data_IF_035179654741
#
_entry.id   IF_035179654741
#
_cell.length_a   1.000
_cell.length_b   1.000
_cell.length_c   1.000
_cell.angle_alpha   90.00
_cell.angle_beta   90.00
_cell.angle_gamma   90.00
#
_symmetry.space_group_name_H-M   'P 1'
#
loop_
_entity.id
_entity.type
_entity.pdbx_description
1 polymer ?
#
# COMPACT_ATOMS: atom_id res chain seq x y z
N UNK A 1 78.65 25.48 20.29
CA UNK A 1 79.23 24.70 21.77
C UNK A 1 78.86 23.56 21.64
N UNK A 2 79.69 22.82 21.94
CA UNK A 2 79.82 21.08 22.70
C UNK A 2 78.33 20.02 21.84
N UNK A 3 78.71 19.24 21.49
CA UNK A 3 79.64 18.10 21.50
C UNK A 3 79.28 17.39 22.60
N UNK A 4 78.34 16.17 22.20
CA UNK A 4 78.79 14.45 23.05
C UNK A 4 77.68 13.30 23.02
N UNK A 5 76.75 12.35 22.14
CA UNK A 5 77.58 11.29 22.43
C UNK A 5 76.96 10.47 22.70
N UNK A 6 75.87 9.33 22.14
CA UNK A 6 76.14 8.18 21.72
C UNK A 6 75.75 7.34 22.81
N UNK A 7 74.82 6.41 22.56
CA UNK A 7 75.34 4.93 22.76
C UNK A 7 74.12 4.01 21.80
N UNK A 8 74.66 3.50 21.10
CA UNK A 8 74.55 2.21 20.13
C UNK A 8 74.35 0.86 20.77
N UNK A 9 73.51 -0.08 20.67
CA UNK A 9 73.78 -1.63 20.87
C UNK A 9 73.36 -2.02 19.35
N UNK A 10 74.25 -2.73 18.78
CA UNK A 10 74.03 -3.71 17.62
C UNK A 10 74.22 -4.87 18.47
N UNK A 11 73.77 -5.78 17.46
CA UNK A 11 73.83 -7.23 17.17
C UNK A 11 73.09 -7.98 16.03
N UNK A 12 74.21 -8.79 15.61
CA UNK A 12 73.98 -9.05 14.28
C UNK A 12 74.40 -10.45 14.13
N UNK A 13 73.33 -11.36 13.66
CA UNK A 13 74.14 -12.46 13.00
C UNK A 13 72.71 -12.98 12.25
N UNK A 14 72.58 -12.68 10.74
CA UNK A 14 72.75 -13.82 9.83
C UNK A 14 72.46 -15.16 10.01
N UNK A 15 71.35 -15.61 8.96
CA UNK A 15 71.99 -16.81 7.52
C UNK A 15 70.52 -17.23 7.42
N UNK A 16 70.62 -16.96 5.74
CA UNK A 16 70.23 -17.73 4.59
C UNK A 16 69.05 -18.89 4.62
N UNK A 17 67.74 -18.47 4.03
CA UNK A 17 67.35 -19.58 2.87
C UNK A 17 66.41 -18.85 2.09
N UNK A 18 66.72 -19.94 0.98
CA UNK A 18 66.25 -19.44 -0.72
C UNK A 18 64.52 -20.29 -0.38
N UNK A 19 63.20 -19.93 -1.28
CA UNK A 19 62.31 -20.19 -1.51
C UNK A 19 61.60 -20.04 -2.65
N UNK A 20 62.18 -19.25 -3.85
CA UNK A 20 60.51 -19.17 -4.67
C UNK A 20 59.43 -19.75 -4.31
N UNK A 21 57.94 -20.03 -3.96
CA UNK A 21 57.04 -20.39 -4.51
C UNK A 21 55.57 -19.61 -3.85
N UNK A 22 55.11 -19.53 -5.44
CA UNK A 22 53.58 -18.75 -4.91
C UNK A 22 52.89 -19.20 -4.54
N UNK A 23 51.95 -18.71 -3.44
CA UNK A 23 50.85 -18.72 -2.67
C UNK A 23 49.94 -17.73 -2.72
N UNK A 24 48.52 -18.01 -3.23
CA UNK A 24 47.09 -17.70 -3.65
C UNK A 24 46.36 -17.19 -2.25
N UNK A 25 45.62 -16.22 -2.34
CA UNK A 25 44.31 -16.23 -1.98
C UNK A 25 43.90 -15.35 -0.18
N UNK A 26 43.68 -14.53 -0.52
CA UNK A 26 42.76 -13.93 0.50
C UNK A 26 42.14 -12.45 -0.07
N UNK A 27 42.04 -12.05 -0.90
CA UNK A 27 41.12 -11.09 -1.10
C UNK A 27 39.49 -11.50 -0.92
N UNK A 28 38.81 -11.38 -0.15
CA UNK A 28 37.46 -11.32 0.36
C UNK A 28 36.41 -10.85 -0.66
N UNK A 29 36.32 -11.72 -1.60
CA UNK A 29 34.92 -11.88 -3.03
C UNK A 29 33.92 -11.76 -1.88
N UNK A 30 33.17 -10.38 -1.48
CA UNK A 30 31.86 -9.82 -1.26
C UNK A 30 30.95 -9.84 -2.70
N UNK A 31 31.12 -11.25 -3.24
CA UNK A 31 30.30 -11.53 -4.68
C UNK A 31 28.86 -11.61 -3.91
N UNK A 32 27.81 -10.01 -3.76
CA UNK A 32 27.01 -10.24 -3.40
C UNK A 32 26.03 -10.77 -5.03
N UNK A 33 26.16 -12.23 -4.96
CA UNK A 33 24.59 -12.42 -6.14
C UNK A 33 24.00 -11.96 -6.58
N UNK A 34 24.05 -11.62 -7.24
CA UNK A 34 23.17 -10.81 -8.80
C UNK A 34 23.04 -12.12 -9.02
N UNK A 35 22.53 -13.17 -9.04
CA UNK A 35 22.02 -14.07 -9.36
C UNK A 35 20.67 -13.54 -10.65
N UNK A 36 21.11 -12.76 -11.55
CA UNK A 36 19.98 -12.22 -12.60
C UNK A 36 20.41 -13.29 -13.64
N UNK A 37 19.87 -14.60 -13.55
CA UNK A 37 19.22 -15.19 -14.32
C UNK A 37 18.20 -15.85 -14.62
N UNK A 38 18.71 -14.65 -16.28
CA UNK A 38 18.63 -15.08 -17.40
C UNK A 38 18.35 -14.23 -18.21
N UNK A 39 19.08 -13.82 -19.53
CA UNK A 39 19.06 -13.18 -20.26
C UNK A 39 18.16 -13.80 -21.18
N UNK A 40 17.38 -14.27 -21.04
CA UNK A 40 15.58 -14.88 -21.46
C UNK A 40 15.13 -13.91 -22.25
N UNK A 41 15.45 -13.54 -23.46
CA UNK A 41 13.88 -12.73 -23.93
C UNK A 41 13.38 -11.50 -23.50
N UNK A 42 14.25 -10.57 -23.67
CA UNK A 42 14.21 -9.16 -23.74
C UNK A 42 13.17 -8.55 -24.84
N UNK A 43 12.12 -9.21 -24.99
CA UNK A 43 11.30 -8.08 -25.56
C UNK A 43 11.36 -7.38 -25.38
N UNK A 44 11.12 -5.89 -26.12
CA UNK A 44 10.71 -4.78 -25.90
C UNK A 44 9.40 -4.48 -26.26
N UNK A 45 8.75 -3.38 -26.26
CA UNK A 45 6.96 -2.74 -26.19
C UNK A 45 7.31 -2.65 -27.95
N UNK A 46 7.48 -2.56 -28.97
CA UNK A 46 7.79 -2.71 -30.10
C UNK A 46 7.27 -3.79 -30.55
N UNK A 47 8.04 -4.93 -30.00
CA UNK A 47 8.14 -6.75 -30.64
C UNK A 47 6.68 -7.01 -30.18
N UNK A 48 5.73 -6.35 -29.56
CA UNK A 48 4.13 -6.34 -28.80
C UNK A 48 3.58 -5.73 -29.67
N UNK A 49 3.68 -4.82 -30.31
CA UNK A 49 2.85 -4.02 -31.35
C UNK A 49 1.38 -4.63 -31.45
N UNK A 50 0.44 -3.78 -31.24
CA UNK A 50 -1.09 -4.48 -31.70
C UNK A 50 -1.93 -5.29 -30.60
N UNK A 51 -0.52 -5.62 -29.57
CA UNK A 51 -1.65 -6.50 -28.69
C UNK A 51 -2.01 -5.89 -27.71
N UNK A 52 -3.32 -6.34 -27.35
CA UNK A 52 -4.27 -5.56 -26.46
C UNK A 52 -3.87 -6.38 -25.04
N UNK A 53 -3.54 -6.04 -23.79
CA UNK A 53 -3.14 -6.28 -22.82
C UNK A 53 -4.10 -6.03 -21.83
N UNK A 54 -4.45 -7.09 -20.48
CA UNK A 54 -5.41 -6.34 -19.23
C UNK A 54 -4.41 -7.03 -18.01
N UNK A 55 -4.66 -5.67 -17.09
CA UNK A 55 -3.99 -5.61 -16.19
C UNK A 55 -4.64 -6.89 -15.39
N UNK A 56 -4.36 -7.59 -14.87
CA UNK A 56 -4.48 -9.00 -14.38
C UNK A 56 -4.68 -8.93 -12.33
N UNK A 57 -3.21 -8.80 -12.06
CA UNK A 57 -2.56 -8.61 -11.27
C UNK A 57 -2.15 -7.40 -10.87
N UNK A 58 -2.54 -6.96 -9.37
CA UNK A 58 -1.33 -5.96 -8.93
C UNK A 58 -0.90 -6.19 -7.66
N UNK A 59 -0.05 -6.49 -7.26
CA UNK A 59 0.90 -7.08 -5.79
C UNK A 59 1.98 -6.24 -5.58
N UNK A 60 1.88 -6.00 -4.04
CA UNK A 60 3.20 -5.55 -3.59
C UNK A 60 4.25 -6.79 -3.45
N UNK A 61 5.58 -6.59 -2.76
CA UNK A 61 6.93 -7.34 -3.23
C UNK A 61 6.65 -8.21 -2.47
N UNK A 62 5.98 -8.85 -1.35
CA UNK A 62 5.30 -9.88 -0.72
C UNK A 62 4.55 -10.89 -1.57
N UNK A 63 3.72 -10.45 -2.61
CA UNK A 63 3.09 -10.99 -3.92
C UNK A 63 1.72 -11.64 -3.28
N UNK A 64 1.32 -10.09 -2.10
CA UNK A 64 -0.17 -10.06 -2.25
C UNK A 64 -0.50 -8.69 -2.70
N UNK A 65 -2.03 -8.47 -2.85
CA UNK A 65 -2.52 -7.75 -3.14
C UNK A 65 -2.87 -6.55 -1.87
N UNK A 66 -2.85 -6.85 -0.95
CA UNK A 66 -3.21 -6.49 0.77
C UNK A 66 -1.92 -5.94 1.53
N UNK A 67 -1.99 -4.70 1.75
CA UNK A 67 -0.96 -4.50 3.08
C UNK A 67 -1.44 -4.33 4.22
N UNK A 68 -0.65 -4.62 5.54
CA UNK A 68 -0.98 -4.26 6.75
C UNK A 68 -1.94 -3.26 7.18
N UNK A 69 -2.20 -2.04 6.45
CA UNK A 69 -2.82 -1.32 6.71
C UNK A 69 -4.77 -1.58 6.37
N UNK A 70 -4.70 -2.61 5.62
CA UNK A 70 -6.03 -2.92 4.86
C UNK A 70 -5.93 -2.58 3.44
N UNK A 71 -4.79 -1.67 3.06
CA UNK A 71 -5.00 -0.78 1.63
C UNK A 71 -4.29 -2.34 0.26
N UNK A 72 -5.73 -2.14 -0.51
CA UNK A 72 -5.62 -3.17 -1.50
C UNK A 72 -5.23 -2.56 -2.82
N UNK A 73 -4.57 -3.10 -3.68
CA UNK A 73 -3.39 -2.89 -4.92
C UNK A 73 -4.91 -3.56 -6.13
N UNK A 74 -5.60 -2.73 -6.48
CA UNK A 74 -6.65 -3.50 -7.65
C UNK A 74 -6.27 -2.59 -9.21
N UNK A 75 -5.93 -4.10 -9.96
CA UNK A 75 -5.95 -4.40 -11.28
C UNK A 75 -6.81 -3.08 -12.12
N UNK A 76 -6.61 -2.52 -12.54
CA UNK A 76 -7.59 -1.23 -13.79
C UNK A 76 -7.15 -1.02 -14.81
N UNK A 77 -5.77 -1.50 -15.19
CA UNK A 77 -5.14 -0.94 -16.87
C UNK A 77 -5.66 -1.97 -17.71
N UNK A 78 -6.04 -1.19 -18.60
CA UNK A 78 -6.17 -1.83 -19.87
C UNK A 78 -5.03 -1.32 -21.39
N UNK A 79 -4.26 -1.71 -21.86
CA UNK A 79 -3.12 -1.11 -22.36
C UNK A 79 -2.89 -1.81 -24.01
N UNK A 80 -2.61 -0.85 -25.03
CA UNK A 80 -2.19 -1.90 -26.02
C UNK A 80 -1.04 -0.89 -26.94
N UNK A 81 0.38 -1.37 -26.93
CA UNK A 81 1.34 -0.70 -27.94
C UNK A 81 0.58 -0.41 -29.18
N UNK A 82 1.33 0.74 -29.78
CA UNK A 82 0.65 1.53 -30.99
C UNK A 82 2.34 1.79 -31.08
N UNK A 83 2.84 0.79 -32.08
CA UNK A 83 4.48 1.63 -32.62
C UNK A 83 4.88 1.71 -31.58
N UNK A 84 6.55 2.60 -32.28
CA UNK A 84 7.68 2.51 -31.26
C UNK A 84 7.19 3.47 -30.17
N UNK A 85 6.76 4.61 -30.14
CA UNK A 85 6.98 5.16 -28.96
C UNK A 85 5.45 6.28 -28.94
N UNK A 86 4.29 5.37 -28.58
CA UNK A 86 3.04 5.35 -28.29
C UNK A 86 2.06 4.36 -27.82
N UNK A 87 1.66 4.39 -26.77
CA UNK A 87 0.63 3.11 -26.19
C UNK A 87 -0.79 3.87 -26.06
N UNK A 88 -1.80 2.76 -26.25
CA UNK A 88 -3.13 3.48 -26.23
C UNK A 88 -3.17 2.80 -24.88
N UNK A 89 -4.37 3.63 -23.78
CA UNK A 89 -4.44 3.20 -22.90
C UNK A 89 -5.87 3.26 -22.11
N UNK A 90 -6.29 2.89 -21.58
CA UNK A 90 -8.08 2.68 -21.14
C UNK A 90 -8.58 3.97 -20.17
N UNK A 91 -9.13 4.82 -20.46
CA UNK A 91 -9.18 5.77 -20.17
C UNK A 91 -10.88 6.06 -19.29
N UNK A 92 -10.97 5.65 -17.48
CA UNK A 92 -12.41 5.22 -17.55
C UNK A 92 -13.19 6.78 -17.82
N UNK A 93 -12.59 7.74 -17.51
CA UNK A 93 -13.35 9.11 -17.56
C UNK A 93 -13.84 9.27 -19.39
N UNK A 94 -13.12 9.21 -19.93
CA UNK A 94 -13.35 9.18 -21.77
C UNK A 94 -14.33 7.55 -21.84
N UNK A 95 -14.37 7.02 -21.54
CA UNK A 95 -14.98 5.08 -21.21
C UNK A 95 -14.59 4.70 -22.76
N UNK A 96 -13.19 5.01 -23.22
CA UNK A 96 -12.82 4.59 -24.00
C UNK A 96 -11.02 4.35 -24.27
N UNK A 97 -10.32 4.14 -25.03
CA UNK A 97 -8.69 4.30 -25.19
C UNK A 97 -8.08 5.89 -25.75
N UNK A 98 -6.99 5.91 -24.86
CA UNK A 98 -6.20 7.45 -25.23
C UNK A 98 -5.34 6.69 -25.72
N UNK A 99 -4.69 7.91 -27.14
CA UNK A 99 -3.10 7.43 -27.32
C UNK A 99 -2.54 8.02 -26.35
N UNK A 100 -1.02 7.44 -25.63
CA UNK A 100 -0.50 8.46 -25.00
C UNK A 100 1.16 8.52 -25.51
N UNK A 101 2.24 9.43 -25.62
CA UNK A 101 3.33 9.07 -25.56
C UNK A 101 4.44 8.22 -24.50
N UNK A 102 4.59 6.93 -25.12
CA UNK A 102 5.00 6.20 -24.43
C UNK A 102 7.05 6.67 -24.44
N UNK A 103 7.13 7.10 -23.47
CA UNK A 103 8.66 7.85 -23.23
C UNK A 103 9.52 6.93 -22.39
N UNK A 104 10.72 6.69 -23.50
CA UNK A 104 11.63 5.69 -22.73
C UNK A 104 12.70 6.03 -22.14
N UNK A 105 12.93 5.86 -20.36
CA UNK A 105 13.70 6.47 -19.65
C UNK A 105 15.18 5.38 -19.40
N UNK A 106 15.85 5.68 -19.21
CA UNK A 106 16.91 5.12 -18.65
C UNK A 106 16.75 3.61 -17.74
N UNK A 107 17.25 2.21 -18.02
CA UNK A 107 16.89 1.25 -16.92
C UNK A 107 15.61 0.83 -17.27
N UNK A 108 15.36 0.88 -18.54
CA UNK A 108 14.34 0.04 -18.73
C UNK A 108 12.59 0.65 -18.40
N UNK A 109 12.96 2.08 -18.20
CA UNK A 109 11.95 2.52 -17.43
C UNK A 109 10.87 3.14 -18.23
N UNK A 110 9.46 3.33 -17.98
CA UNK A 110 8.95 3.99 -19.50
C UNK A 110 8.38 4.77 -18.78
N UNK A 111 7.48 6.12 -18.67
CA UNK A 111 6.51 7.02 -18.93
C UNK A 111 5.94 6.98 -19.54
N UNK A 112 4.30 6.09 -18.75
CA UNK A 112 3.18 6.73 -19.70
C UNK A 112 1.96 7.08 -18.93
N UNK A 113 0.92 7.71 -19.31
CA UNK A 113 -0.20 8.33 -18.33
C UNK A 113 0.43 8.40 -16.89
N UNK A 114 1.35 9.59 -17.17
CA UNK A 114 2.20 10.57 -15.88
C UNK A 114 2.45 9.57 -14.95
N UNK A 115 2.61 8.17 -14.48
CA UNK A 115 2.92 7.27 -13.76
C UNK A 115 4.37 6.01 -14.92
N UNK A 116 5.54 6.15 -14.10
CA UNK A 116 6.27 5.36 -14.42
C UNK A 116 6.52 3.94 -13.67
N UNK A 117 7.35 3.48 -15.27
CA UNK A 117 7.06 1.68 -14.77
C UNK A 117 8.58 1.28 -15.27
N UNK A 118 9.52 0.42 -14.62
CA UNK A 118 10.04 -0.36 -14.95
C UNK A 118 9.97 -1.96 -15.36
N UNK A 119 10.01 -1.72 -16.69
CA UNK A 119 9.46 -3.36 -17.36
C UNK A 119 10.84 -4.72 -16.46
N UNK A 120 10.41 -5.52 -16.45
CA UNK A 120 10.78 -7.13 -15.59
C UNK A 120 10.54 -8.07 -16.80
N UNK A 121 9.52 -8.10 -17.11
CA UNK A 121 8.93 -9.00 -18.31
C UNK A 121 8.46 -8.79 -19.38
N UNK A 122 8.49 -8.43 -20.77
CA UNK A 122 8.06 -8.65 -22.15
C UNK A 122 7.93 -9.95 -22.69
N UNK A 123 6.79 -10.60 -22.83
CA UNK A 123 6.60 -11.57 -24.11
C UNK A 123 5.30 -11.44 -24.67
N UNK A 124 4.91 -12.07 -25.37
CA UNK A 124 3.63 -11.53 -26.45
C UNK A 124 2.37 -12.22 -25.62
N UNK A 125 2.23 -12.85 -24.47
CA UNK A 125 1.45 -13.28 -23.61
C UNK A 125 0.99 -12.61 -22.71
N UNK A 126 2.38 -12.32 -21.91
CA UNK A 126 2.54 -11.19 -20.77
C UNK A 126 3.08 -10.30 -20.35
N UNK A 127 3.12 -9.60 -19.82
CA UNK A 127 3.53 -7.77 -19.13
C UNK A 127 4.32 -8.29 -17.76
N UNK A 128 5.15 -8.07 -17.26
CA UNK A 128 5.58 -7.59 -15.83
C UNK A 128 5.64 -6.25 -15.65
N UNK A 129 5.14 -5.18 -15.14
CA UNK A 129 5.73 -3.35 -15.04
C UNK A 129 6.07 -3.88 -13.33
N UNK A 130 6.84 -3.17 -13.00
CA UNK A 130 6.99 -2.43 -11.30
C UNK A 130 6.21 -1.23 -11.76
N UNK A 131 5.62 -0.80 -10.70
CA UNK A 131 5.30 0.87 -10.63
C UNK A 131 6.38 1.47 -9.52
N UNK A 132 6.51 2.79 -10.38
CA UNK A 132 7.46 3.69 -9.33
C UNK A 132 6.85 4.69 -9.49
N UNK A 133 7.34 4.97 -7.85
CA UNK A 133 7.40 6.51 -7.00
C UNK A 133 8.40 7.42 -7.62
N UNK A 134 8.23 8.30 -8.68
CA UNK A 134 9.03 9.41 -8.93
C UNK A 134 8.86 10.82 -8.17
N UNK A 135 9.84 11.49 -8.02
CA UNK A 135 9.66 12.57 -7.01
C UNK A 135 10.67 13.09 -7.85
N UNK A 136 9.97 14.49 -8.50
CA UNK A 136 11.44 15.64 -8.94
C UNK A 136 12.03 14.72 -9.84
N UNK A 137 13.44 14.72 -10.00
CA UNK A 137 14.16 13.42 -11.15
C UNK A 137 14.67 12.21 -10.26
N UNK A 138 14.67 11.59 -9.34
CA UNK A 138 14.38 10.58 -8.43
C UNK A 138 13.50 9.46 -8.33
N UNK A 139 13.98 8.79 -8.94
CA UNK A 139 13.03 7.37 -8.50
C UNK A 139 13.54 7.45 -7.58
N UNK A 140 12.19 6.72 -6.26
CA UNK A 140 12.55 6.37 -5.30
C UNK A 140 13.01 5.19 -5.04
N UNK A 141 14.06 5.07 -3.86
CA UNK A 141 14.82 3.52 -3.94
C UNK A 141 13.43 2.82 -4.00
N UNK A 142 13.99 1.11 -4.18
CA UNK A 142 13.54 0.28 -4.04
C UNK A 142 12.83 -0.22 -2.42
N UNK A 143 13.44 0.43 -1.76
CA UNK A 143 12.91 -0.03 -0.33
C UNK A 143 11.77 1.35 -0.44
N UNK A 144 10.99 1.97 -0.89
CA UNK A 144 10.41 3.03 -0.91
C UNK A 144 8.77 2.28 -1.34
N UNK A 145 7.88 1.83 -0.38
CA UNK A 145 6.54 0.56 -0.33
C UNK A 145 5.95 1.21 -1.12
N UNK A 146 5.81 2.76 -1.84
CA UNK A 146 5.26 2.97 -3.11
C UNK A 146 5.75 2.83 -4.71
N UNK A 147 6.97 2.21 -4.78
CA UNK A 147 7.77 1.81 -6.06
C UNK A 147 8.24 0.54 -5.57
N UNK A 148 7.03 -0.10 -4.50
CA UNK A 148 7.49 -1.59 -4.79
C UNK A 148 6.10 -2.17 -4.85
N UNK A 149 5.36 -2.24 -6.29
CA UNK A 149 4.38 -2.42 -6.57
C UNK A 149 4.39 -3.02 -7.85
N UNK A 150 4.13 -4.41 -8.00
CA UNK A 150 3.96 -5.07 -9.59
C UNK A 150 2.79 -5.33 -9.77
N UNK A 151 2.85 -4.88 -11.20
CA UNK A 151 1.60 -4.94 -12.40
C UNK A 151 1.73 -6.03 -13.15
N UNK A 152 0.61 -7.44 -13.29
CA UNK A 152 0.78 -8.64 -14.13
C UNK A 152 -0.35 -8.04 -15.46
N UNK A 153 0.54 -8.28 -16.45
CA UNK A 153 -0.94 -7.81 -17.48
C UNK A 153 -1.01 -9.44 -18.33
N UNK A 154 -1.97 -9.55 -18.77
CA UNK A 154 -2.00 -11.00 -20.22
C UNK A 154 -2.75 -10.72 -21.14
N UNK A 155 -2.55 -10.92 -22.14
CA UNK A 155 -2.83 -10.72 -23.74
C UNK A 155 -4.07 -11.25 -23.53
N UNK A 156 -4.85 -10.05 -24.46
CA UNK A 156 -6.21 -10.94 -24.45
C UNK A 156 -6.65 -12.70 -25.29
N UNK A 157 -5.62 -12.45 -26.00
CA UNK A 157 -5.38 -14.23 -26.69
C UNK A 157 -5.60 -14.75 -25.62
N UNK A 158 -4.25 -14.60 -24.67
CA UNK A 158 -3.58 -15.59 -23.73
C UNK A 158 -4.95 -16.15 -22.72
N UNK A 159 -6.05 -14.76 -22.64
CA UNK A 159 -6.75 -15.01 -21.58
C UNK A 159 -7.80 -16.01 -22.49
N UNK A 160 -8.40 -15.46 -23.41
CA UNK A 160 -9.54 -16.26 -24.02
C UNK A 160 -9.12 -17.52 -24.26
N UNK A 161 -8.27 -17.84 -25.41
CA UNK A 161 -7.74 -18.86 -25.87
C UNK A 161 -6.83 -20.14 -25.27
N UNK A 162 -6.20 -19.40 -24.44
CA UNK A 162 -5.46 -20.46 -23.38
C UNK A 162 -5.72 -20.55 -21.89
N UNK A 163 -6.24 -19.95 -20.70
CA UNK A 163 -6.70 -19.82 -19.66
C UNK A 163 -8.31 -20.13 -20.28
N UNK A 164 -8.64 -19.98 -20.68
CA UNK A 164 -10.65 -19.79 -21.12
C UNK A 164 -11.24 -19.75 -19.83
N UNK A 165 -10.85 -17.87 -19.78
CA UNK A 165 -11.20 -17.15 -18.33
C UNK A 165 -11.94 -15.85 -19.02
N UNK A 166 -12.16 -15.10 -18.08
CA UNK A 166 -12.46 -13.67 -17.86
C UNK A 166 -11.35 -12.94 -17.20
N UNK A 167 -11.51 -11.35 -17.80
CA UNK A 167 -10.47 -10.53 -17.01
C UNK A 167 -10.93 -10.57 -15.38
N UNK A 168 -12.54 -10.74 -14.99
CA UNK A 168 -12.99 -10.54 -14.48
C UNK A 168 -12.16 -11.47 -13.05
N UNK A 169 -12.55 -12.86 -13.58
CA UNK A 169 -11.72 -14.12 -12.72
C UNK A 169 -10.46 -13.99 -12.28
N UNK A 170 -9.38 -13.67 -13.31
CA UNK A 170 -8.43 -13.43 -12.86
C UNK A 170 -8.24 -12.09 -12.23
N UNK A 171 -8.46 -10.90 -11.70
CA UNK A 171 -8.48 -10.21 -11.15
C UNK A 171 -9.15 -10.01 -9.48
N UNK A 172 -9.79 -11.38 -9.26
CA UNK A 172 -10.15 -11.49 -8.03
C UNK A 172 -8.64 -12.01 -6.92
N UNK A 173 -9.14 -11.07 -5.60
CA UNK A 173 -8.56 -12.00 -4.88
C UNK A 173 -7.69 -13.52 -5.09
N UNK A 174 -6.51 -13.69 -4.18
CA UNK A 174 -5.97 -15.29 -4.28
C UNK A 174 -6.24 -15.89 -3.23
N UNK A 175 -6.11 -17.06 -2.77
CA UNK A 175 -6.12 -17.98 -1.50
C UNK A 175 -4.86 -17.06 -0.48
N UNK A 176 -3.51 -16.44 -1.00
CA UNK A 176 -2.88 -16.41 -0.26
C UNK A 176 -3.19 -14.73 0.20
N UNK A 177 -4.48 -14.06 -0.30
CA UNK A 177 -4.89 -12.80 0.43
C UNK A 177 -5.35 -13.10 1.30
N UNK A 178 -6.33 -14.29 0.97
CA UNK A 178 -7.50 -14.34 1.95
C UNK A 178 -6.70 -15.09 3.01
N UNK A 179 -6.06 -15.98 3.49
CA UNK A 179 -5.39 -16.36 4.26
C UNK A 179 -4.84 -14.69 5.43
N UNK A 180 -4.15 -14.03 4.36
CA UNK A 180 -3.24 -13.14 5.35
C UNK A 180 -4.25 -11.60 5.99
N UNK A 181 -5.27 -11.68 4.90
CA UNK A 181 -6.53 -11.05 5.50
C UNK A 181 -7.24 -11.73 6.70
N UNK A 182 -7.34 -12.94 7.02
CA UNK A 182 -7.92 -13.90 7.95
C UNK A 182 -6.73 -14.07 8.80
N UNK A 183 -5.64 -13.90 8.52
CA UNK A 183 -4.64 -13.84 9.77
C UNK A 183 -4.37 -12.27 10.34
N UNK A 184 -4.57 -11.37 9.94
CA UNK A 184 -4.77 -9.63 9.89
C UNK A 184 -5.98 -9.61 11.21
N UNK A 185 -7.19 -10.60 11.13
CA UNK A 185 -8.38 -10.01 11.51
C UNK A 185 -8.28 -10.90 12.85
N UNK A 186 -7.56 -12.32 12.91
CA UNK A 186 -7.46 -12.95 13.73
C UNK A 186 -6.90 -12.04 15.16
N UNK A 187 -5.80 -11.51 14.67
CA UNK A 187 -5.01 -10.73 15.65
C UNK A 187 -5.90 -9.24 16.31
N UNK A 188 -7.17 -9.16 15.47
CA UNK A 188 -8.32 -8.17 15.93
C UNK A 188 -8.93 -8.71 16.97
N UNK A 189 -9.37 -10.34 16.56
CA UNK A 189 -10.28 -10.63 17.49
C UNK A 189 -9.51 -10.50 19.27
N UNK A 190 -8.32 -10.97 18.86
CA UNK A 190 -7.46 -11.16 20.54
C UNK A 190 -7.86 -10.13 21.46
N UNK A 191 -7.64 -8.60 20.46
CA UNK A 191 -7.05 -7.57 21.07
C UNK A 191 -8.38 -6.54 20.18
N UNK A 192 -9.57 -6.61 20.78
CA UNK A 192 -10.43 -5.42 19.73
C UNK A 192 -10.15 -4.47 19.10
N UNK A 193 -9.61 -3.56 20.61
CA UNK A 193 -9.62 -2.33 20.83
C UNK A 193 -8.32 -1.69 20.43
N UNK A 194 -7.27 -2.48 20.32
CA UNK A 194 -5.77 -2.16 19.73
C UNK A 194 -5.86 -1.50 18.89
N UNK A 195 -5.46 -0.38 18.75
CA UNK A 195 -5.22 0.96 16.85
C UNK A 195 -4.25 0.32 16.46
N UNK A 196 -3.22 -0.60 16.76
CA UNK A 196 -1.71 -1.44 16.53
C UNK A 196 -2.08 -2.29 15.33
N UNK A 197 -3.47 -2.89 15.81
CA UNK A 197 -3.54 -4.06 15.01
C UNK A 197 -4.69 -4.04 14.19
N UNK A 198 -5.98 -2.83 14.46
CA UNK A 198 -6.74 -2.76 13.28
C UNK A 198 -6.13 -2.15 12.14
N UNK A 199 -6.93 -2.82 10.92
CA UNK A 199 -6.71 -2.38 9.60
C UNK A 199 -8.21 -1.21 9.14
N UNK A 200 -8.17 -0.99 8.05
CA UNK A 200 -8.87 -0.74 7.09
C UNK A 200 -9.98 -1.67 6.43
N UNK A 201 -10.91 -1.64 6.47
CA UNK A 201 -11.90 -2.38 5.73
C UNK A 201 -12.20 -2.18 4.53
N UNK A 202 -12.14 -2.78 3.75
CA UNK A 202 -12.62 -2.70 2.22
C UNK A 202 -14.09 -2.22 2.07
N UNK A 203 -14.91 -2.61 3.07
CA UNK A 203 -16.04 -2.29 3.70
C UNK A 203 -15.83 -1.75 4.54
N UNK A 204 -16.01 -0.24 4.66
CA UNK A 204 -16.06 0.14 6.06
C UNK A 204 -17.30 0.11 7.04
N UNK A 205 -16.86 0.03 8.30
CA UNK A 205 -17.84 -0.07 9.11
C UNK A 205 -19.37 1.15 9.13
N UNK A 206 -20.38 0.74 9.30
CA UNK A 206 -21.13 1.79 8.72
C UNK A 206 -22.21 2.03 9.82
N UNK A 207 -22.23 3.04 9.95
CA UNK A 207 -23.82 3.71 11.28
C UNK A 207 -24.94 3.76 10.56
N UNK A 208 -25.84 2.80 11.30
CA UNK A 208 -27.46 2.89 10.53
C UNK A 208 -27.94 3.45 11.43
N UNK A 209 -28.44 4.78 11.60
CA UNK A 209 -29.75 5.14 12.39
C UNK A 209 -30.77 3.86 13.55
N UNK A 210 -30.82 4.05 14.28
CA UNK A 210 -31.94 3.28 14.89
C UNK A 210 -33.15 4.04 14.87
N UNK A 211 -33.52 5.55 15.52
CA UNK A 211 -34.87 6.04 15.36
C UNK A 211 -34.12 7.49 14.53
N UNK A 212 -35.97 8.30 14.50
CA UNK A 212 -35.63 9.70 13.55
C UNK A 212 -34.20 10.66 14.23
N UNK A 213 -34.42 10.58 15.85
CA UNK A 213 -33.61 11.54 16.50
C UNK A 213 -32.41 11.46 16.30
N UNK A 214 -31.40 10.35 15.16
CA UNK A 214 -30.22 10.43 14.46
C UNK A 214 -30.34 10.41 13.39
N UNK A 215 -28.89 10.87 12.67
CA UNK A 215 -28.39 10.66 11.40
C UNK A 215 -27.15 10.35 11.37
N UNK A 216 -26.98 9.63 10.24
CA UNK A 216 -25.12 8.83 10.33
C UNK A 216 -24.68 9.20 8.68
N UNK A 217 -24.30 10.57 8.65
CA UNK A 217 -23.53 10.84 7.06
C UNK A 217 -22.10 10.32 6.83
N UNK A 218 -22.02 9.94 6.17
CA UNK A 218 -20.41 9.45 5.92
C UNK A 218 -20.11 10.61 4.93
N UNK A 219 -18.59 11.50 4.93
CA UNK A 219 -18.33 11.95 4.56
C UNK A 219 -17.06 11.42 3.98
N UNK A 220 -17.41 11.70 2.09
CA UNK A 220 -16.30 11.86 0.88
C UNK A 220 -15.42 12.53 1.19
N UNK A 221 -14.23 12.16 1.14
CA UNK A 221 -12.86 12.94 1.06
C UNK A 221 -12.54 13.36 -0.97
N UNK A 222 -13.03 12.44 -1.52
CA UNK A 222 -12.80 12.30 -2.95
C UNK A 222 -12.38 13.51 -2.94
N UNK A 223 -11.52 14.38 -3.59
CA UNK A 223 -11.15 15.38 -4.55
C UNK A 223 -10.24 14.90 -5.79
N UNK A 224 -10.17 14.82 -7.11
CA UNK A 224 -9.54 14.64 -8.13
C UNK A 224 -8.38 15.79 -8.04
N UNK A 225 -8.90 16.97 -7.93
CA UNK A 225 -8.15 18.35 -7.87
C UNK A 225 -7.25 18.35 -7.04
N UNK A 226 -7.41 17.73 -5.88
CA UNK A 226 -6.34 17.54 -4.81
C UNK A 226 -5.81 16.23 -4.51
N UNK A 227 -5.74 15.37 -5.79
CA UNK A 227 -4.97 14.37 -5.58
C UNK A 227 -5.66 13.34 -4.54
N UNK A 228 -6.50 13.52 -4.19
CA UNK A 228 -7.38 12.56 -3.05
C UNK A 228 -8.27 11.83 -3.72
N UNK A 229 -7.90 10.15 -3.51
CA UNK A 229 -8.58 9.16 -4.67
C UNK A 229 -9.56 8.33 -3.50
N UNK A 230 -10.53 7.61 -4.29
CA UNK A 230 -11.01 7.24 -4.02
C UNK A 230 -10.86 5.77 -2.75
N UNK A 231 -9.42 5.52 -2.57
CA UNK A 231 -9.29 4.73 -1.73
C UNK A 231 -9.11 5.31 -0.23
N UNK A 232 -9.28 6.57 0.27
CA UNK A 232 -8.94 7.55 1.16
C UNK A 232 -10.12 7.55 1.89
N UNK A 233 -11.60 7.03 1.09
CA UNK A 233 -12.54 7.06 2.11
C UNK A 233 -12.86 5.29 2.46
N UNK A 234 -12.03 4.59 2.09
CA UNK A 234 -12.06 3.30 2.98
C UNK A 234 -11.18 3.21 3.95
N UNK A 235 -9.67 3.66 3.47
CA UNK A 235 -8.80 3.93 4.61
C UNK A 235 -9.29 4.45 5.59
N UNK A 236 -10.01 6.08 5.10
CA UNK A 236 -9.89 6.94 6.71
C UNK A 236 -11.55 7.10 6.54
N UNK A 237 -12.76 6.30 6.51
CA UNK A 237 -13.75 6.91 7.07
C UNK A 237 -14.05 7.85 8.22
N UNK A 238 -14.61 8.86 7.28
CA UNK A 238 -14.98 9.80 8.24
C UNK A 238 -17.01 9.56 8.40
N UNK A 239 -17.73 9.89 9.52
CA UNK A 239 -18.84 10.12 9.81
C UNK A 239 -19.02 11.36 10.88
N UNK A 240 -20.18 12.40 10.04
CA UNK A 240 -21.11 12.74 10.96
C UNK A 240 -21.96 12.41 11.64
N UNK A 241 -22.28 12.16 12.78
CA UNK A 241 -22.97 11.56 13.68
C UNK A 241 -23.96 12.88 14.41
N UNK A 242 -25.23 12.89 13.94
CA UNK A 242 -26.11 14.16 14.26
C UNK A 242 -27.08 13.60 15.55
N UNK A 243 -27.39 13.86 16.82
CA UNK A 243 -28.09 13.31 17.47
C UNK A 243 -29.34 14.70 17.86
N UNK A 244 -30.46 14.63 17.76
CA UNK A 244 -31.60 15.42 17.88
C UNK A 244 -32.14 15.04 19.40
N UNK A 245 -32.69 16.46 20.07
CA UNK A 245 -33.05 15.84 21.75
C UNK A 245 -31.67 15.51 22.13
N UNK A 246 -30.75 15.89 22.20
CA UNK A 246 -29.72 15.92 23.36
C UNK A 246 -29.69 16.67 24.27
N UNK A 247 -29.13 16.06 25.55
CA UNK A 247 -29.51 17.38 27.29
C UNK A 247 -28.91 18.68 26.77
N UNK A 248 -27.51 18.54 25.87
CA UNK A 248 -26.72 19.85 26.25
C UNK A 248 -26.08 19.59 24.93
N UNK A 249 -26.09 20.35 23.61
CA UNK A 249 -25.27 21.12 22.54
C UNK A 249 -24.04 20.54 22.89
N UNK A 250 -23.40 19.98 22.02
CA UNK A 250 -22.09 19.54 21.86
C UNK A 250 -21.31 19.36 20.05
N UNK A 251 -20.51 19.27 20.40
CA UNK A 251 -19.55 18.57 18.89
C UNK A 251 -18.07 18.52 19.22
N UNK A 252 -17.91 17.05 18.99
CA UNK A 252 -16.90 16.50 19.17
C UNK A 252 -16.13 15.71 17.79
N UNK A 253 -14.66 15.78 17.82
CA UNK A 253 -14.35 14.95 16.68
C UNK A 253 -13.40 13.88 17.61
N UNK A 254 -13.35 12.71 16.92
CA UNK A 254 -12.20 11.88 17.70
C UNK A 254 -12.52 10.76 16.94
N UNK A 255 -11.24 9.60 16.90
CA UNK A 255 -11.17 8.66 16.13
C UNK A 255 -11.65 7.36 17.26
N UNK A 256 -12.25 6.26 16.66
CA UNK A 256 -13.00 5.05 17.20
C UNK A 256 -12.23 4.02 16.47
N UNK A 257 -12.09 3.26 17.02
CA UNK A 257 -12.24 1.40 16.46
C UNK A 257 -13.44 0.74 16.53
N UNK A 258 -13.61 0.40 15.94
CA UNK A 258 -14.82 -0.60 15.55
C UNK A 258 -14.55 -1.92 15.61
N UNK A 259 -14.80 -2.60 16.44
CA UNK A 259 -14.38 -4.23 16.45
C UNK A 259 -15.49 -4.93 15.45
N UNK A 260 -15.15 -6.06 15.37
CA UNK A 260 -15.46 -7.46 14.46
C UNK A 260 -17.25 -7.56 14.91
N UNK A 261 -17.66 -6.45 16.07
CA UNK A 261 -18.94 -7.19 16.88
C UNK A 261 -19.47 -5.98 16.60
N UNK A 262 -19.23 -4.67 16.43
CA UNK A 262 -19.81 -3.52 16.43
C UNK A 262 -19.65 -2.83 17.85
N UNK A 263 -18.82 -3.12 18.61
CA UNK A 263 -18.19 -2.41 19.75
C UNK A 263 -17.37 -1.24 19.22
N UNK A 264 -17.34 -0.05 20.02
CA UNK A 264 -16.71 0.87 19.56
C UNK A 264 -15.63 1.01 21.15
N UNK A 265 -14.70 1.67 20.22
CA UNK A 265 -13.58 2.13 21.50
C UNK A 265 -12.63 2.74 21.20
N UNK A 266 -12.94 4.04 21.95
CA UNK A 266 -12.24 5.29 21.41
C UNK A 266 -10.70 5.43 21.66
N UNK A 267 -9.89 5.58 20.16
CA UNK A 267 -8.76 6.20 20.25
C UNK A 267 -7.92 7.30 20.77
N UNK A 268 -8.23 8.10 19.46
CA UNK A 268 -7.67 9.56 20.09
C UNK A 268 -8.65 10.54 19.80
N UNK A 269 -8.37 11.60 20.25
CA UNK A 269 -9.21 12.54 20.84
C UNK A 269 -8.42 13.61 20.19
N UNK A 270 -9.13 14.38 19.36
CA UNK A 270 -8.78 15.47 18.62
C UNK A 270 -9.19 17.03 18.95
N UNK A 271 -8.32 17.97 19.41
CA UNK A 271 -8.62 18.86 19.76
C UNK A 271 -8.46 19.68 21.21
N UNK A 272 -7.74 18.64 21.76
CA UNK A 272 -7.76 19.09 23.37
C UNK A 272 -6.43 19.33 23.97
N UNK A 273 -5.97 20.09 24.72
CA UNK A 273 -4.59 19.56 25.46
C UNK A 273 -4.56 18.47 26.34
N UNK A 274 -3.10 18.22 26.42
CA UNK A 274 -3.03 17.10 26.76
C UNK A 274 -3.15 16.61 28.07
N UNK A 275 -2.91 17.40 29.01
CA UNK A 275 -3.87 17.76 30.60
C UNK A 275 -4.98 16.97 30.71
N UNK A 276 -5.67 17.27 29.06
CA UNK A 276 -7.49 17.67 29.32
C UNK A 276 -7.70 15.92 28.43
N UNK A 277 -6.84 15.63 27.72
CA UNK A 277 -7.00 14.25 26.92
C UNK A 277 -7.75 13.28 27.89
N UNK A 278 -6.72 12.85 28.78
CA UNK A 278 -7.69 11.93 29.60
C UNK A 278 -9.06 12.09 30.44
N UNK A 279 -9.82 13.21 30.89
CA UNK A 279 -10.67 13.62 31.02
C UNK A 279 -11.76 13.30 29.91
N UNK A 280 -11.10 14.12 28.52
CA UNK A 280 -11.61 14.10 27.44
C UNK A 280 -12.27 12.77 27.18
N UNK A 281 -11.30 11.82 27.16
CA UNK A 281 -11.19 10.40 26.60
C UNK A 281 -12.35 9.78 27.22
N UNK A 282 -12.24 9.96 28.76
CA UNK A 282 -13.49 9.14 30.00
C UNK A 282 -15.03 9.72 29.20
N UNK A 283 -15.11 10.68 29.43
CA UNK A 283 -16.11 11.76 28.67
C UNK A 283 -16.78 10.77 27.38
N UNK A 284 -16.16 10.79 26.43
CA UNK A 284 -15.84 10.05 25.07
C UNK A 284 -16.24 8.51 24.86
N UNK A 285 -15.68 8.05 26.18
CA UNK A 285 -15.97 6.85 26.45
C UNK A 285 -17.78 6.68 26.70
N UNK A 286 -17.97 7.46 27.71
CA UNK A 286 -19.73 7.22 28.21
C UNK A 286 -19.95 7.54 26.89
N UNK A 287 -19.89 8.27 26.22
CA UNK A 287 -20.82 9.18 24.71
C UNK A 287 -20.75 7.82 23.97
N UNK A 288 -19.77 6.72 23.41
CA UNK A 288 -19.77 5.69 22.86
C UNK A 288 -20.48 4.20 23.44
N UNK A 289 -19.97 4.33 24.46
CA UNK A 289 -20.78 2.69 24.96
C UNK A 289 -22.52 3.16 25.54
N UNK A 290 -22.89 4.73 25.69
CA UNK A 290 -24.60 4.57 26.41
C UNK A 290 -25.22 5.29 25.20
N UNK A 291 -24.75 6.48 23.99
CA UNK A 291 -24.90 7.34 22.92
C UNK A 291 -25.07 6.35 21.99
N UNK A 292 -24.23 6.26 21.18
CA UNK A 292 -23.86 5.85 20.04
C UNK A 292 -24.10 4.22 19.40
N UNK A 293 -23.76 3.61 21.06
CA UNK A 293 -23.89 1.74 20.65
C UNK A 293 -25.48 1.41 20.61
N UNK A 294 -26.33 2.45 21.24
CA UNK A 294 -28.14 2.26 21.40
C UNK A 294 -28.46 3.38 20.50
N UNK A 295 -28.30 4.45 20.32
CA UNK A 295 -28.93 4.95 19.19
C UNK A 295 -28.42 4.38 17.57
N UNK A 296 -27.45 3.84 17.22
CA UNK A 296 -26.92 2.93 15.81
C UNK A 296 -27.13 2.03 15.81
N UNK A 297 -27.22 1.10 15.07
CA UNK A 297 -26.53 -0.35 14.88
C UNK A 297 -25.35 -0.25 13.95
N UNK A 298 -24.38 -0.63 14.18
CA UNK A 298 -23.13 -0.82 14.04
C UNK A 298 -22.52 -2.30 13.39
N UNK A 299 -22.27 -1.55 11.82
CA UNK A 299 -22.01 -2.42 10.84
C UNK A 299 -20.73 -2.29 10.81
N UNK A 300 -19.99 -3.72 11.61
CA UNK A 300 -17.76 -3.47 11.56
C UNK A 300 -17.59 -3.47 9.90
N UNK A 301 -16.46 -2.81 9.99
CA UNK A 301 -15.55 -3.20 8.84
C UNK A 301 -15.55 -4.93 8.38
N UNK A 302 -15.08 -4.81 6.73
CA UNK A 302 -15.47 -5.86 6.32
C UNK A 302 -14.00 -5.99 5.34
N UNK A 303 -13.37 -6.83 5.23
CA UNK A 303 -12.40 -7.29 4.15
C UNK A 303 -12.72 -8.73 3.41
N UNK A 304 -12.47 -9.18 2.44
CA UNK A 304 -13.18 -10.39 1.57
C UNK A 304 -14.29 -11.28 2.74
N UNK A 305 -15.14 -10.50 3.31
CA UNK A 305 -16.52 -10.85 3.87
C UNK A 305 -15.93 -11.18 4.97
N UNK A 306 -14.67 -11.03 5.71
CA UNK A 306 -14.48 -11.43 6.98
C UNK A 306 -14.35 -9.73 7.45
N UNK A 307 -15.07 -10.31 9.05
CA UNK A 307 -15.24 -9.14 10.02
C UNK A 307 -13.51 -8.53 10.76
N UNK A 308 -13.62 -7.77 11.22
CA UNK A 308 -12.38 -7.17 11.68
C UNK A 308 -12.50 -5.81 12.79
N UNK A 309 -11.99 -5.56 13.37
CA UNK A 309 -11.30 -4.27 13.86
C UNK A 309 -10.95 -2.95 12.89
N UNK A 310 -11.55 -1.82 12.60
CA UNK A 310 -10.92 -0.72 11.95
C UNK A 310 -11.54 0.21 12.29
N UNK A 311 -10.53 1.08 11.95
CA UNK A 311 -10.55 2.55 13.01
C UNK A 311 -11.59 3.56 11.74
N UNK A 312 -12.69 4.25 12.47
CA UNK A 312 -13.27 5.58 12.06
C UNK A 312 -13.13 6.40 12.46
N UNK A 313 -13.03 7.71 11.66
CA UNK A 313 -13.10 9.19 12.35
C UNK A 313 -14.70 9.89 12.19
N UNK A 314 -14.97 10.22 13.49
CA UNK A 314 -16.42 10.53 14.04
C UNK A 314 -16.66 12.38 14.18
N UNK A 315 -17.11 12.70 13.60
CA UNK A 315 -17.61 13.85 14.03
C UNK A 315 -19.41 13.54 14.92
N UNK A 316 -19.05 13.83 15.98
CA UNK A 316 -20.65 13.93 16.76
C UNK A 316 -21.47 14.78 17.46
N UNK A 317 -22.42 15.33 16.68
CA UNK A 317 -22.92 16.51 17.10
C UNK A 317 -24.02 16.58 17.44
N UNK A 318 -24.80 16.99 19.08
CA UNK A 318 -25.72 17.24 19.78
C UNK A 318 -26.21 18.28 19.71
N UNK A 319 -27.65 17.83 19.19
CA UNK A 319 -28.73 19.14 19.20
C UNK A 319 -29.57 19.19 20.05
N UNK A 320 -29.53 20.72 21.69
CA UNK A 320 -30.14 20.38 22.21
C UNK A 320 -31.89 20.42 21.71
N UNK A 321 -33.07 20.09 22.60
CA UNK A 321 -34.01 20.02 22.10
C UNK A 321 -35.21 19.08 22.90
#
# INVERSE_FOLDING_TARGET
>A
MSIRIIISFLFVSCFIACGEQQKKDNQSKNEVGSNDGSEKNKLNFVDVDGILFHEVKRRFKDNLSFNKDGFQQEPSWTIQVKGKDSMMVYSPTKKGMETVYLQYDHGQVYNFMREFFRVKLITKDSLLLQRLHVQGRSISGDDDYRSEVYCTYYSENYIKNKLKTTVEELRKPSKADSLFISQLAKKTFDDPGNPALAFAGRQPAVFIPNSKNVTAEKISTIDPLNRRRAFVDYLYPNYRLEINKSYKEFNYSFTVIVDAWGKLYVNQVNGVLEDDKKHRKKLLDGITEVYLQNLFVIQPGRTLGIRHSSEVYLQVIGKKG
#
